data_IF_297109836317
#
_entry.id   IF_297109836317
#
_cell.length_a   1.000
_cell.length_b   1.000
_cell.length_c   1.000
_cell.angle_alpha   90.00
_cell.angle_beta   90.00
_cell.angle_gamma   90.00
#
_symmetry.space_group_name_H-M   'P 1'
#
loop_
_entity.id
_entity.type
_entity.pdbx_description
1 polymer ?
#
# COMPACT_ATOMS: atom_id res chain seq x y z
N UNK A 1 35.30 -59.79 2.56
CA UNK A 1 35.53 -58.21 2.95
C UNK A 1 34.79 -57.38 2.52
N UNK A 2 33.46 -57.06 2.54
CA UNK A 2 32.73 -56.13 2.19
C UNK A 2 32.86 -54.94 1.73
N UNK A 3 32.25 -54.68 0.69
CA UNK A 3 31.92 -53.53 -0.17
C UNK A 3 31.47 -51.88 0.42
N UNK A 4 32.76 -50.96 0.73
CA UNK A 4 32.12 -49.72 0.97
C UNK A 4 30.76 -49.50 0.11
N UNK A 5 29.59 -49.36 0.61
CA UNK A 5 28.68 -48.94 -0.56
C UNK A 5 28.53 -47.14 0.25
N UNK A 6 28.95 -46.50 -0.88
CA UNK A 6 29.37 -44.74 -0.41
C UNK A 6 27.40 -44.69 -0.41
N UNK A 7 26.85 -44.73 0.88
CA UNK A 7 26.06 -44.01 1.29
C UNK A 7 25.65 -42.30 0.94
N UNK A 8 25.53 -42.12 -0.42
CA UNK A 8 24.67 -40.60 -0.75
C UNK A 8 23.88 -40.82 0.20
N UNK A 9 24.28 -39.48 1.00
CA UNK A 9 22.95 -39.51 2.18
C UNK A 9 22.03 -38.84 1.59
N UNK A 10 20.41 -39.36 0.82
CA UNK A 10 19.41 -39.29 0.10
C UNK A 10 19.19 -38.45 2.15
N UNK A 11 19.19 -37.15 2.45
CA UNK A 11 18.78 -36.29 3.21
C UNK A 11 18.67 -34.87 2.78
N UNK A 12 18.81 -34.35 1.42
CA UNK A 12 18.40 -33.16 1.49
C UNK A 12 17.42 -32.66 0.21
N UNK A 13 16.15 -33.76 -0.20
CA UNK A 13 15.52 -33.51 -1.55
C UNK A 13 14.31 -32.07 -0.98
N UNK A 14 14.51 -32.23 1.14
CA UNK A 14 13.56 -30.99 1.34
C UNK A 14 13.62 -29.97 1.37
N UNK A 15 14.56 -29.11 0.60
CA UNK A 15 15.05 -27.99 0.65
C UNK A 15 14.26 -26.41 0.15
N UNK A 16 13.39 -27.14 -1.01
CA UNK A 16 12.21 -26.45 -1.12
C UNK A 16 11.22 -26.06 -0.58
N UNK A 17 10.80 -24.65 -0.54
CA UNK A 17 9.39 -24.59 -0.45
C UNK A 17 8.46 -23.48 -1.31
N UNK A 18 7.42 -23.70 -1.90
CA UNK A 18 6.03 -23.28 -2.44
C UNK A 18 5.85 -21.59 -1.65
N UNK A 19 6.12 -20.69 -2.43
CA UNK A 19 5.87 -19.09 -2.22
C UNK A 19 4.81 -18.90 -3.30
N UNK A 20 3.85 -18.21 -2.62
CA UNK A 20 2.44 -17.12 -3.79
C UNK A 20 3.19 -16.07 -3.38
N UNK A 21 2.85 -15.12 -4.58
CA UNK A 21 2.79 -13.57 -3.84
C UNK A 21 1.68 -13.40 -4.81
N UNK A 22 0.79 -12.44 -4.09
CA UNK A 22 -0.58 -11.82 -5.06
C UNK A 22 0.35 -10.43 -5.61
N UNK A 23 -0.17 -10.33 -6.63
CA UNK A 23 0.55 -9.40 -7.38
C UNK A 23 -0.48 -7.75 -7.65
N UNK A 24 0.14 -7.01 -7.49
CA UNK A 24 -1.00 -5.40 -7.40
C UNK A 24 -2.35 -5.29 -8.58
N UNK A 25 -2.44 -6.32 -9.23
CA UNK A 25 -3.41 -6.61 -10.30
C UNK A 25 -4.30 -7.66 -9.75
N UNK A 26 -4.24 -8.12 -8.34
CA UNK A 26 -4.52 -9.15 -7.77
C UNK A 26 -4.09 -10.94 -8.17
N UNK A 27 -3.56 -10.59 -9.64
CA UNK A 27 -2.67 -12.01 -10.10
C UNK A 27 -1.88 -12.45 -9.00
N UNK A 28 -1.87 -14.06 -8.93
CA UNK A 28 -0.95 -14.72 -8.23
C UNK A 28 0.50 -14.79 -9.09
N UNK A 29 1.84 -14.88 -8.51
CA UNK A 29 3.21 -15.40 -8.62
C UNK A 29 3.43 -16.38 -7.57
N UNK A 30 3.94 -17.54 -8.00
CA UNK A 30 3.95 -19.21 -7.44
C UNK A 30 4.99 -19.53 -7.90
N UNK A 31 5.96 -19.51 -7.28
CA UNK A 31 6.94 -19.75 -7.71
C UNK A 31 7.83 -21.21 -6.33
N UNK A 32 8.48 -22.11 -6.49
CA UNK A 32 9.78 -22.55 -5.62
C UNK A 32 10.80 -22.00 -5.14
N UNK A 33 11.50 -22.18 -3.71
CA UNK A 33 12.55 -21.27 -3.52
C UNK A 33 13.12 -22.10 -2.47
N UNK A 34 14.93 -22.13 -2.51
CA UNK A 34 15.33 -22.73 -1.50
C UNK A 34 14.84 -21.96 0.08
N UNK A 35 15.11 -23.29 0.67
CA UNK A 35 14.84 -22.62 2.34
C UNK A 35 15.61 -21.42 2.56
N UNK A 36 16.59 -21.24 2.19
CA UNK A 36 17.49 -20.47 2.63
C UNK A 36 17.87 -18.84 1.69
N UNK A 37 16.62 -19.00 0.84
CA UNK A 37 16.96 -18.44 -0.23
C UNK A 37 16.50 -16.41 0.51
N UNK A 38 17.34 -15.74 0.13
CA UNK A 38 17.23 -14.42 0.63
C UNK A 38 15.71 -14.27 0.15
N UNK A 39 15.35 -12.62 0.90
CA UNK A 39 14.08 -11.91 0.37
C UNK A 39 14.41 -10.74 -0.99
N UNK A 40 15.70 -10.54 -1.38
CA UNK A 40 16.23 -10.32 -2.96
C UNK A 40 15.89 -10.78 -4.01
N UNK A 41 15.88 -12.18 -3.64
CA UNK A 41 16.07 -13.22 -5.12
C UNK A 41 14.25 -13.18 -5.39
N UNK A 42 13.30 -13.76 -4.37
CA UNK A 42 11.95 -13.95 -4.54
C UNK A 42 11.34 -11.93 -5.25
N UNK A 43 12.65 -11.10 -4.47
CA UNK A 43 11.56 -9.71 -5.45
C UNK A 43 12.35 -9.44 -6.51
N UNK A 44 13.10 -9.76 -6.90
CA UNK A 44 13.93 -10.10 -8.18
C UNK A 44 13.22 -10.57 -9.40
N UNK A 45 12.94 -11.71 -8.85
CA UNK A 45 12.41 -12.93 -9.69
C UNK A 45 10.67 -12.10 -10.58
N UNK A 46 10.08 -11.38 -9.02
CA UNK A 46 9.07 -10.59 -9.28
C UNK A 46 9.08 -9.08 -10.19
N UNK A 47 10.32 -9.10 -10.28
CA UNK A 47 10.56 -7.57 -10.84
C UNK A 47 10.90 -8.36 -12.38
N UNK A 48 11.75 -9.47 -12.10
CA UNK A 48 11.58 -9.48 -13.49
C UNK A 48 10.67 -10.18 -14.64
N UNK A 49 9.83 -10.14 -13.74
CA UNK A 49 8.11 -11.35 -14.00
C UNK A 49 7.44 -9.75 -14.78
N UNK A 50 7.66 -9.40 -13.97
CA UNK A 50 6.77 -7.81 -14.13
C UNK A 50 7.32 -6.80 -15.09
N UNK A 51 8.51 -6.95 -15.75
CA UNK A 51 9.74 -6.36 -16.59
C UNK A 51 9.50 -5.05 -15.88
N UNK A 52 10.42 -4.87 -14.53
CA UNK A 52 10.12 -3.57 -13.98
C UNK A 52 11.31 -3.21 -13.35
N UNK A 53 11.81 -1.47 -14.01
CA UNK A 53 13.18 -1.21 -13.89
C UNK A 53 13.10 -0.37 -12.63
N UNK A 54 12.18 0.61 -12.49
CA UNK A 54 11.67 1.20 -11.07
C UNK A 54 11.37 0.60 -9.97
N UNK A 55 12.25 -0.20 -9.70
CA UNK A 55 11.80 -0.93 -8.34
C UNK A 55 11.77 -0.65 -7.14
N UNK A 56 12.81 0.43 -6.80
CA UNK A 56 12.88 0.51 -5.49
C UNK A 56 11.64 1.67 -4.84
N UNK A 57 10.34 1.57 -5.64
CA UNK A 57 9.24 1.98 -4.76
C UNK A 57 8.18 0.45 -4.21
N UNK A 58 8.82 -0.59 -4.84
CA UNK A 58 7.89 -1.67 -4.40
C UNK A 58 8.69 -2.86 -3.45
N UNK A 59 7.78 -2.81 -2.69
CA UNK A 59 8.64 -4.55 -1.70
C UNK A 59 7.00 -5.51 -1.40
N UNK A 60 7.69 -6.91 -0.96
CA UNK A 60 6.87 -7.78 -0.73
C UNK A 60 6.55 -7.50 1.26
N UNK A 61 5.28 -7.90 1.50
CA UNK A 61 4.46 -7.70 2.76
C UNK A 61 3.99 -9.27 2.92
N UNK A 62 3.93 -9.32 4.27
CA UNK A 62 3.19 -10.82 4.74
C UNK A 62 2.65 -9.90 6.27
N UNK A 63 1.90 -11.13 6.63
CA UNK A 63 0.85 -10.74 7.53
C UNK A 63 1.19 -12.37 8.53
N UNK A 64 1.78 -11.86 9.55
CA UNK A 64 1.67 -13.34 10.67
C UNK A 64 0.72 -14.00 11.19
N UNK A 65 1.06 -15.26 11.84
CA UNK A 65 -0.40 -15.61 12.50
C UNK A 65 -1.14 -14.37 13.55
N UNK A 66 -0.11 -13.81 14.02
CA UNK A 66 -0.45 -12.98 15.05
C UNK A 66 -1.43 -11.26 14.54
N UNK A 67 -1.42 -11.35 13.52
CA UNK A 67 -2.16 -10.36 12.38
C UNK A 67 -1.36 -9.32 12.25
N UNK A 68 0.07 -9.71 12.67
CA UNK A 68 1.24 -8.47 12.13
C UNK A 68 1.72 -8.49 11.30
N UNK A 69 1.77 -7.03 10.64
CA UNK A 69 2.07 -6.77 9.11
C UNK A 69 3.28 -7.11 9.36
N UNK A 70 4.11 -7.28 8.53
CA UNK A 70 6.12 -7.46 7.99
C UNK A 70 6.17 -7.04 6.56
N UNK A 71 7.18 -6.10 6.13
CA UNK A 71 7.86 -6.11 5.25
C UNK A 71 9.12 -7.13 5.25
N UNK A 72 9.06 -7.51 3.96
CA UNK A 72 9.89 -9.01 3.84
C UNK A 72 11.19 -7.99 3.41
N UNK A 73 11.94 -8.61 4.53
CA UNK A 73 13.55 -7.61 4.85
C UNK A 73 14.47 -8.12 3.73
N UNK A 74 14.59 -8.07 2.49
CA UNK A 74 15.50 -8.60 1.41
C UNK A 74 16.95 -9.06 1.62
N UNK A 75 18.00 -8.66 2.57
CA UNK A 75 18.90 -9.54 2.94
C UNK A 75 18.95 -10.59 3.80
N UNK A 76 17.58 -10.95 4.67
CA UNK A 76 17.39 -12.21 5.41
C UNK A 76 16.77 -13.17 4.74
N UNK A 77 17.33 -14.48 5.40
CA UNK A 77 16.53 -15.53 4.40
C UNK A 77 15.01 -15.31 4.82
N UNK A 78 14.08 -15.40 3.59
CA UNK A 78 12.64 -15.92 3.57
C UNK A 78 12.06 -17.05 4.88
N UNK A 79 12.56 -18.09 4.98
CA UNK A 79 12.18 -19.41 5.72
C UNK A 79 12.51 -18.35 7.69
N UNK A 80 13.41 -17.70 7.52
CA UNK A 80 14.19 -17.14 8.79
C UNK A 80 12.81 -15.83 9.48
N UNK A 81 12.20 -15.26 8.72
CA UNK A 81 11.30 -14.24 9.08
C UNK A 81 9.56 -14.57 8.80
N UNK A 82 9.63 -15.65 8.18
CA UNK A 82 8.13 -16.57 8.46
C UNK A 82 7.45 -17.18 9.82
N UNK A 83 6.81 -16.84 10.37
CA UNK A 83 6.50 -17.69 11.65
C UNK A 83 5.50 -18.96 10.93
N UNK A 84 5.11 -18.48 9.87
CA UNK A 84 3.87 -19.64 9.73
C UNK A 84 4.67 -20.67 8.75
N UNK A 85 4.55 -21.91 8.82
CA UNK A 85 5.22 -23.03 7.86
C UNK A 85 4.71 -23.00 6.18
N UNK A 86 5.35 -22.94 5.20
CA UNK A 86 5.25 -23.26 3.89
C UNK A 86 3.78 -23.74 3.77
N UNK A 87 3.46 -23.81 2.84
CA UNK A 87 3.67 -22.50 1.85
C UNK A 87 3.36 -21.09 2.26
N UNK A 88 4.20 -20.64 1.51
CA UNK A 88 4.03 -18.90 1.50
C UNK A 88 3.59 -17.85 1.07
N UNK A 89 2.50 -17.28 1.66
CA UNK A 89 1.73 -16.28 1.26
C UNK A 89 2.08 -15.00 1.64
N UNK A 90 2.37 -14.12 0.35
CA UNK A 90 3.03 -12.67 0.45
C UNK A 90 2.24 -11.91 -0.49
N UNK A 91 2.64 -10.61 -0.81
CA UNK A 91 1.47 -9.85 -1.45
C UNK A 91 2.76 -8.41 -2.00
N UNK A 92 2.69 -8.45 -3.00
CA UNK A 92 3.80 -7.32 -3.73
C UNK A 92 2.53 -5.82 -3.27
N UNK A 93 3.67 -4.55 -2.91
CA UNK A 93 2.76 -3.20 -2.20
C UNK A 93 3.64 -2.35 -3.05
N UNK A 94 3.37 -1.31 -3.01
CA UNK A 94 4.12 -0.12 -3.06
C UNK A 94 4.28 0.07 -1.61
N UNK A 95 5.97 0.36 -1.07
CA UNK A 95 6.24 0.61 -0.02
C UNK A 95 6.73 2.14 -0.56
N UNK A 96 7.14 2.38 -0.94
CA UNK A 96 7.67 3.91 -1.20
C UNK A 96 6.46 4.68 -2.18
N UNK A 97 5.41 5.42 -2.03
CA UNK A 97 4.75 6.21 -2.92
C UNK A 97 5.74 7.29 -3.48
N UNK A 98 5.48 7.30 -4.89
CA UNK A 98 6.07 8.62 -5.52
C UNK A 98 5.82 10.16 -5.31
N UNK A 99 6.18 11.08 -4.81
CA UNK A 99 5.63 12.24 -4.43
C UNK A 99 4.76 12.85 -5.76
N UNK A 100 5.60 12.66 -6.88
CA UNK A 100 4.67 13.31 -8.02
C UNK A 100 4.86 11.54 -9.18
N UNK A 101 3.32 11.03 -9.04
CA UNK A 101 3.53 10.13 -10.19
C UNK A 101 3.71 10.56 -11.39
N UNK A 102 3.63 11.82 -11.74
CA UNK A 102 3.54 12.15 -13.43
C UNK A 102 5.20 12.55 -13.80
N UNK A 103 5.89 12.32 -12.74
CA UNK A 103 7.53 12.47 -13.27
C UNK A 103 7.81 11.00 -12.69
N UNK A 104 7.45 9.49 -12.84
CA UNK A 104 7.54 8.25 -12.91
C UNK A 104 8.46 7.81 -14.13
N UNK A 105 9.10 7.27 -14.48
CA UNK A 105 9.70 7.25 -16.04
C UNK A 105 9.05 6.63 -16.87
N UNK A 106 8.86 5.15 -16.44
CA UNK A 106 8.02 3.79 -16.95
C UNK A 106 6.71 3.92 -16.48
N UNK A 107 5.63 3.75 -17.59
CA UNK A 107 4.45 3.39 -17.82
C UNK A 107 4.07 2.24 -16.88
N UNK A 108 5.05 0.99 -16.97
CA UNK A 108 4.26 -0.20 -15.93
C UNK A 108 4.32 0.54 -14.33
N UNK A 109 5.39 1.08 -14.15
CA UNK A 109 5.63 1.90 -12.64
C UNK A 109 4.51 2.54 -12.76
N UNK A 110 3.82 3.37 -13.03
CA UNK A 110 2.44 4.31 -13.00
C UNK A 110 1.55 3.71 -13.05
N UNK A 111 1.32 2.59 -13.66
CA UNK A 111 0.21 1.67 -13.54
C UNK A 111 0.11 0.52 -12.11
N UNK A 112 1.19 0.40 -12.33
CA UNK A 112 1.34 -0.56 -10.86
C UNK A 112 1.00 0.45 -9.68
N UNK A 113 1.51 1.76 -9.24
CA UNK A 113 1.11 2.76 -8.67
C UNK A 113 -0.58 2.62 -9.15
N UNK A 114 -1.42 3.16 -9.46
CA UNK A 114 -2.52 3.44 -10.03
C UNK A 114 -3.02 2.03 -9.46
N UNK A 115 -2.97 0.54 -9.77
CA UNK A 115 -3.55 -0.25 -8.90
C UNK A 115 -3.48 -0.10 -7.35
N UNK A 116 -2.19 0.37 -6.91
CA UNK A 116 -2.10 0.40 -5.33
C UNK A 116 -3.39 1.84 -4.93
N UNK A 117 -3.14 2.69 -5.59
CA UNK A 117 -4.10 3.96 -5.47
C UNK A 117 -5.39 4.01 -5.23
N UNK A 118 -5.96 2.57 -5.93
CA UNK A 118 -7.00 1.99 -6.46
C UNK A 118 -7.63 1.33 -5.38
N UNK A 119 -6.70 0.58 -5.07
CA UNK A 119 -7.03 -0.06 -4.04
C UNK A 119 -7.34 0.25 -2.65
N UNK A 120 -6.48 1.61 -2.66
CA UNK A 120 -6.52 2.40 -1.34
C UNK A 120 -7.71 3.26 -1.41
N UNK A 121 -8.60 3.38 -2.39
CA UNK A 121 -9.65 3.78 -2.49
C UNK A 121 -11.16 2.67 -2.26
N UNK A 122 -10.50 1.66 -3.03
CA UNK A 122 -11.06 0.35 -2.82
C UNK A 122 -11.65 0.40 -1.31
N UNK A 123 -10.59 0.12 -0.35
CA UNK A 123 -10.88 -0.07 0.71
C UNK A 123 -10.56 0.95 2.01
N UNK A 124 -11.11 2.20 1.48
CA UNK A 124 -11.27 2.93 2.62
C UNK A 124 -10.08 3.87 3.01
N UNK A 125 -8.52 3.68 2.62
CA UNK A 125 -7.57 4.52 3.03
C UNK A 125 -7.58 5.73 2.14
N UNK A 126 -8.17 5.96 1.12
CA UNK A 126 -7.67 7.29 0.38
C UNK A 126 -9.25 8.12 0.58
N UNK A 127 -9.17 8.71 1.60
CA UNK A 127 -10.11 9.62 1.84
C UNK A 127 -10.06 11.04 1.20
N UNK A 128 -11.35 10.99 0.48
CA UNK A 128 -11.73 12.21 -0.58
C UNK A 128 -13.53 12.92 -0.54
N UNK A 129 -13.69 13.77 -0.49
CA UNK A 129 -14.72 14.74 -0.43
C UNK A 129 -15.77 13.60 -1.93
N UNK A 130 -17.18 14.06 -1.58
CA UNK A 130 -18.14 12.84 -2.52
C UNK A 130 -17.53 13.14 -4.39
N UNK A 131 -17.46 14.56 -4.33
CA UNK A 131 -17.08 15.30 -5.20
C UNK A 131 -15.58 13.91 -6.45
N UNK A 132 -14.65 14.42 -5.22
CA UNK A 132 -13.52 13.75 -5.89
C UNK A 132 -13.53 12.23 -6.08
N UNK A 133 -14.25 11.62 -5.21
CA UNK A 133 -14.87 10.38 -5.11
C UNK A 133 -15.09 9.80 -6.65
N UNK A 134 -16.61 10.29 -7.09
CA UNK A 134 -16.69 10.43 -8.32
C UNK A 134 -16.07 11.15 -9.65
N UNK A 135 -15.27 11.67 -9.72
CA UNK A 135 -14.31 11.55 -10.46
C UNK A 135 -13.23 10.54 -10.08
N UNK A 136 -12.66 10.55 -9.41
CA UNK A 136 -11.73 9.24 -9.26
C UNK A 136 -12.79 7.99 -9.70
N UNK A 137 -13.22 7.44 -9.58
CA UNK A 137 -14.07 6.03 -9.58
C UNK A 137 -14.69 6.49 -11.36
N UNK A 138 -14.77 7.49 -11.73
CA UNK A 138 -15.02 8.00 -13.24
C UNK A 138 -13.81 7.40 -14.11
N UNK A 139 -12.37 8.07 -13.58
CA UNK A 139 -11.09 7.55 -13.93
C UNK A 139 -10.82 6.30 -13.66
N UNK A 140 -11.59 5.57 -13.08
CA UNK A 140 -11.28 3.70 -12.86
C UNK A 140 -12.10 3.43 -14.10
N UNK A 141 -13.14 3.78 -14.23
CA UNK A 141 -14.47 3.33 -14.97
C UNK A 141 -14.07 3.66 -16.65
N UNK A 142 -13.73 4.59 -16.96
CA UNK A 142 -12.77 4.78 -18.12
C UNK A 142 -11.79 4.30 -18.07
N UNK A 143 -10.63 3.87 -17.51
CA UNK A 143 -9.54 3.14 -18.01
C UNK A 143 -9.87 1.12 -18.04
N UNK A 144 -10.98 1.11 -17.50
CA UNK A 144 -11.42 -0.37 -17.45
C UNK A 144 -12.11 -0.63 -18.89
N UNK A 145 -13.29 0.17 -19.00
CA UNK A 145 -14.34 0.15 -20.06
C UNK A 145 -14.22 0.61 -21.07
N UNK A 146 -13.57 1.67 -21.59
CA UNK A 146 -13.44 3.05 -22.02
C UNK A 146 -14.52 3.87 -22.73
N UNK A 147 -14.60 4.64 -23.90
CA UNK A 147 -16.08 5.66 -24.36
C UNK A 147 -17.14 4.93 -23.25
N UNK A 148 -17.80 5.80 -23.31
CA UNK A 148 -19.14 5.79 -23.06
C UNK A 148 -19.82 4.92 -24.15
N UNK A 149 -20.79 3.86 -24.07
CA UNK A 149 -21.25 3.84 -25.39
C UNK A 149 -22.80 2.96 -24.80
N UNK A 150 -23.99 3.87 -25.35
CA UNK A 150 -25.21 3.85 -24.86
C UNK A 150 -25.97 2.49 -25.26
N UNK A 151 -25.11 1.83 -26.11
CA UNK A 151 -25.50 0.49 -26.71
C UNK A 151 -25.00 -0.71 -25.19
N UNK A 152 -23.96 -0.14 -24.89
CA UNK A 152 -23.60 -1.16 -23.51
C UNK A 152 -23.52 -0.70 -22.29
N UNK A 153 -24.16 0.58 -21.99
CA UNK A 153 -23.77 1.53 -20.86
C UNK A 153 -25.29 1.48 -20.55
N UNK A 154 -26.10 0.87 -20.07
CA UNK A 154 -27.40 1.09 -20.00
C UNK A 154 -27.49 1.93 -18.54
N UNK A 155 -28.60 2.37 -18.03
CA UNK A 155 -28.66 3.17 -16.96
C UNK A 155 -28.54 2.25 -15.50
N UNK A 156 -27.55 2.88 -14.94
CA UNK A 156 -27.30 1.74 -13.65
C UNK A 156 -25.81 0.98 -13.93
N UNK A 157 -25.38 1.29 -15.08
CA UNK A 157 -24.24 0.30 -15.34
C UNK A 157 -22.79 0.55 -14.44
N UNK A 158 -22.35 1.90 -13.97
CA UNK A 158 -21.85 1.99 -12.93
C UNK A 158 -22.13 1.58 -11.24
N UNK A 159 -23.48 0.73 -11.32
CA UNK A 159 -22.84 0.01 -9.97
C UNK A 159 -22.87 -1.59 -10.63
N UNK A 160 -22.19 -1.60 -10.83
CA UNK A 160 -21.79 -2.54 -11.35
C UNK A 160 -20.61 -3.24 -10.78
N UNK A 161 -19.65 -1.99 -11.05
CA UNK A 161 -18.44 -1.77 -10.60
C UNK A 161 -18.03 -1.35 -9.02
N UNK A 162 -17.03 -2.33 -8.19
CA UNK A 162 -17.40 -1.86 -6.92
C UNK A 162 -16.48 -1.04 -6.29
N UNK A 163 -16.23 0.51 -6.65
CA UNK A 163 -15.34 1.43 -6.58
C UNK A 163 -15.07 2.08 -5.04
N UNK A 164 -15.74 1.95 -4.23
CA UNK A 164 -15.30 2.04 -2.53
C UNK A 164 -16.63 0.91 -2.00
N UNK A 165 -16.15 0.43 -0.76
CA UNK A 165 -16.64 -0.48 0.21
C UNK A 165 -18.20 -0.01 0.71
N UNK A 166 -19.00 1.32 0.41
CA UNK A 166 -20.14 1.80 0.34
C UNK A 166 -20.38 2.72 -0.49
N UNK A 167 -21.70 2.23 -0.92
CA UNK A 167 -22.19 3.29 -2.40
C UNK A 167 -23.09 3.81 -2.23
N UNK A 168 -24.03 5.16 -2.79
CA UNK A 168 -24.85 5.41 -2.92
C UNK A 168 -25.58 5.66 -4.02
N UNK A 169 -26.86 5.68 -4.42
CA UNK A 169 -27.15 5.84 -5.67
C UNK A 169 -27.05 7.45 -6.21
N UNK A 170 -26.85 8.57 -5.65
CA UNK A 170 -26.37 9.43 -6.04
C UNK A 170 -24.75 9.64 -6.59
N UNK A 171 -24.40 8.58 -5.56
CA UNK A 171 -22.34 9.00 -6.41
C UNK A 171 -22.52 8.07 -7.73
N UNK A 172 -22.83 6.77 -7.46
CA UNK A 172 -23.37 6.00 -8.80
C UNK A 172 -23.98 6.82 -10.30
N UNK A 173 -24.43 7.34 -10.10
CA UNK A 173 -25.72 8.81 -10.89
C UNK A 173 -24.34 9.84 -11.44
N UNK A 174 -23.27 10.37 -10.73
CA UNK A 174 -22.56 11.06 -10.62
C UNK A 174 -21.15 10.29 -11.36
N UNK A 175 -20.87 9.48 -11.00
CA UNK A 175 -19.48 8.85 -11.87
C UNK A 175 -20.16 8.35 -13.38
N UNK A 176 -21.31 8.04 -13.65
CA UNK A 176 -21.80 8.01 -14.66
C UNK A 176 -22.01 9.07 -15.27
N UNK A 177 -22.34 10.02 -14.94
CA UNK A 177 -22.69 11.78 -15.66
C UNK A 177 -20.93 11.85 -15.92
N UNK A 178 -20.22 11.65 -15.46
CA UNK A 178 -18.71 12.38 -15.58
C UNK A 178 -17.83 11.26 -16.93
N UNK A 179 -18.09 9.81 -16.74
CA UNK A 179 -17.57 9.52 -17.38
C UNK A 179 -18.43 9.51 -18.77
N UNK A 180 -19.72 9.80 -19.30
CA UNK A 180 -20.32 10.58 -20.19
C UNK A 180 -19.58 11.64 -20.54
N UNK A 181 -19.61 12.72 -19.79
CA UNK A 181 -20.29 13.96 -20.60
C UNK A 181 -18.66 14.57 -20.67
N UNK A 182 -17.35 13.90 -19.60
CA UNK A 182 -16.03 14.87 -19.46
C UNK A 182 -14.72 13.93 -19.93
N UNK A 183 -15.50 12.63 -19.46
CA UNK A 183 -14.02 11.35 -19.84
C UNK A 183 -13.85 10.55 -21.25
N UNK A 184 -14.71 11.16 -22.74
CA UNK A 184 -14.68 10.64 -23.88
C UNK A 184 -13.50 11.01 -24.57
N UNK A 185 -12.89 9.61 -24.96
CA UNK A 185 -11.49 10.08 -26.09
C UNK A 185 -10.25 9.52 -25.15
N UNK A 186 -10.20 9.36 -23.53
CA UNK A 186 -9.15 9.04 -23.20
C UNK A 186 -9.15 7.94 -23.05
N UNK A 187 -7.98 7.48 -23.04
CA UNK A 187 -7.10 6.12 -22.92
C UNK A 187 -6.92 5.79 -21.90
N UNK A 188 -6.81 4.28 -21.56
CA UNK A 188 -6.55 3.95 -20.38
C UNK A 188 -5.44 4.74 -19.55
N UNK A 189 -4.02 4.63 -20.03
CA UNK A 189 -2.99 5.60 -19.91
C UNK A 189 -3.41 6.80 -19.33
N UNK A 190 -3.92 7.77 -19.58
CA UNK A 190 -4.51 8.78 -19.89
C UNK A 190 -5.55 9.30 -18.45
N UNK A 191 -6.40 8.68 -18.56
CA UNK A 191 -7.34 8.12 -17.44
C UNK A 191 -6.61 7.29 -15.79
N UNK A 192 -5.36 7.16 -16.44
CA UNK A 192 -4.58 6.28 -15.02
C UNK A 192 -3.87 7.50 -14.31
N UNK A 193 -3.17 8.05 -15.21
CA UNK A 193 -2.18 9.05 -15.28
C UNK A 193 -3.14 10.21 -14.31
N UNK A 194 -4.54 10.73 -14.62
CA UNK A 194 -5.41 12.04 -14.48
C UNK A 194 -5.88 11.48 -12.76
N UNK A 195 -6.21 10.62 -12.48
CA UNK A 195 -6.86 10.00 -11.84
C UNK A 195 -5.17 9.42 -10.51
N UNK A 196 -3.90 9.44 -10.71
CA UNK A 196 -3.12 9.44 -9.90
C UNK A 196 -2.44 10.86 -9.55
N UNK A 197 -2.90 11.77 -10.66
CA UNK A 197 -2.50 13.49 -10.35
C UNK A 197 -3.73 13.87 -9.34
N UNK A 198 -4.96 13.30 -9.40
CA UNK A 198 -5.95 14.03 -8.57
C UNK A 198 -5.66 13.02 -7.11
N UNK A 199 -5.43 11.89 -7.09
CA UNK A 199 -5.02 11.29 -5.52
C UNK A 199 -4.36 11.63 -4.88
N UNK A 200 -3.03 12.34 -6.04
CA UNK A 200 -1.47 12.85 -4.51
C UNK A 200 -2.09 14.03 -4.32
N UNK A 201 -3.14 14.78 -4.93
CA UNK A 201 -3.48 15.95 -4.17
C UNK A 201 -4.57 15.78 -2.65
N UNK A 202 -4.66 14.41 -2.23
CA UNK A 202 -5.20 14.15 -1.08
C UNK A 202 -4.72 13.89 0.19
N UNK A 203 -5.10 14.30 1.03
CA UNK A 203 -4.53 14.27 2.23
C UNK A 203 -4.23 12.93 2.73
N UNK A 204 -4.58 12.00 2.74
CA UNK A 204 -4.01 10.17 2.81
C UNK A 204 -3.46 9.81 2.13
N UNK A 205 -2.73 10.31 0.60
CA UNK A 205 -2.38 9.79 -0.40
C UNK A 205 -1.34 8.84 0.60
N UNK A 206 -1.08 7.81 0.06
CA UNK A 206 0.64 7.03 0.63
C UNK A 206 -0.25 6.95 1.68
N UNK A 207 -0.86 6.69 2.69
CA UNK A 207 -1.52 6.37 3.99
C UNK A 207 -1.81 4.78 4.52
N UNK A 208 -0.34 4.22 4.53
CA UNK A 208 -0.36 3.21 5.08
C UNK A 208 -0.45 3.03 6.62
N UNK A 209 -1.73 2.41 7.22
CA UNK A 209 -1.96 3.14 9.03
C UNK A 209 -1.89 2.15 9.93
N UNK A 210 -0.81 2.70 10.56
CA UNK A 210 -0.24 1.60 12.04
C UNK A 210 -1.72 2.17 13.01
N UNK A 211 -2.16 1.17 13.82
CA UNK A 211 -3.17 1.53 14.83
C UNK A 211 -2.37 1.78 16.27
N UNK A 212 -2.76 2.78 16.78
CA UNK A 212 -2.15 3.17 18.31
C UNK A 212 -2.40 3.97 18.89
N UNK A 213 -2.33 4.36 20.08
CA UNK A 213 -3.33 5.16 21.13
C UNK A 213 -2.77 6.22 21.40
N UNK A 214 -2.68 7.60 21.68
CA UNK A 214 -2.12 8.67 22.38
C UNK A 214 -2.16 8.54 23.83
N UNK A 215 -1.55 9.68 24.28
CA UNK A 215 -1.18 10.22 26.10
C UNK A 215 -2.75 9.69 26.74
N UNK A 216 -3.97 10.28 25.89
CA UNK A 216 -4.73 10.01 26.65
C UNK A 216 -5.98 8.60 26.40
N UNK A 217 -5.30 7.80 25.22
CA UNK A 217 -6.03 6.41 25.36
C UNK A 217 -6.71 6.19 24.17
N UNK A 218 -6.80 7.69 23.53
CA UNK A 218 -7.68 7.93 22.02
C UNK A 218 -6.82 6.78 21.08
N UNK A 219 -8.12 6.24 20.04
CA UNK A 219 -6.91 5.70 18.98
C UNK A 219 -6.68 6.80 18.25
N UNK A 220 -5.17 6.21 17.54
CA UNK A 220 -4.37 7.08 16.71
C UNK A 220 -4.25 6.35 15.56
N UNK A 221 -4.37 6.83 14.23
CA UNK A 221 -3.10 6.25 13.33
C UNK A 221 -2.41 6.97 12.89
N UNK A 222 -0.92 6.08 12.98
CA UNK A 222 0.31 6.91 12.51
C UNK A 222 0.10 6.36 11.06
N UNK A 223 1.32 7.02 10.02
CA UNK A 223 1.30 6.88 8.94
C UNK A 223 2.53 8.02 8.50
N UNK A 224 3.37 7.06 7.27
CA UNK A 224 4.48 7.43 6.72
C UNK A 224 4.04 7.88 5.47
N UNK A 225 3.74 9.22 4.74
CA UNK A 225 3.65 9.17 3.37
C UNK A 225 4.66 10.17 2.56
N UNK A 226 4.52 10.12 1.46
CA UNK A 226 5.86 11.28 0.90
C UNK A 226 6.63 12.10 1.53
N UNK A 227 5.31 13.19 2.28
CA UNK A 227 5.11 14.50 2.20
C UNK A 227 5.40 14.78 3.87
N UNK A 228 5.48 13.58 4.61
CA UNK A 228 6.03 13.58 6.38
C UNK A 228 5.01 12.27 7.16
N UNK A 229 5.41 12.46 8.20
CA UNK A 229 4.42 11.66 9.00
C UNK A 229 3.18 12.47 9.35
N UNK A 230 2.49 11.73 9.29
CA UNK A 230 0.89 12.27 9.76
C UNK A 230 0.44 11.38 10.98
N UNK A 231 -0.25 11.80 11.67
CA UNK A 231 -1.42 11.52 12.41
C UNK A 231 -2.89 11.54 12.00
N UNK A 232 -3.70 10.40 12.32
CA UNK A 232 -5.34 10.17 11.99
C UNK A 232 -6.18 9.95 13.12
N UNK A 233 -7.05 11.06 13.47
CA UNK A 233 -7.93 10.49 14.82
C UNK A 233 -9.50 10.58 14.13
N UNK A 234 -10.09 9.53 13.93
CA UNK A 234 -11.01 9.40 13.18
C UNK A 234 -10.96 9.65 11.71
N UNK A 235 -11.81 10.56 11.10
CA UNK A 235 -11.20 11.08 9.69
C UNK A 235 -10.28 12.42 9.29
N UNK A 236 -10.02 12.67 10.65
CA UNK A 236 -9.10 14.13 10.58
C UNK A 236 -7.73 13.83 10.71
N UNK A 237 -6.94 14.57 10.15
CA UNK A 237 -5.44 14.92 10.50
C UNK A 237 -5.18 15.76 11.86
N UNK A 238 -4.97 15.15 12.45
CA UNK A 238 -4.48 15.65 13.75
C UNK A 238 -3.01 16.33 14.09
N UNK A 239 -2.20 16.05 13.28
CA UNK A 239 -1.06 16.24 13.17
C UNK A 239 -0.11 15.58 11.92
N UNK A 240 0.26 16.78 11.32
CA UNK A 240 1.45 16.72 10.39
C UNK A 240 2.98 17.09 10.38
N UNK A 241 3.51 16.57 10.68
CA UNK A 241 4.95 17.12 10.19
C UNK A 241 5.98 16.22 9.37
N UNK A 242 6.56 17.37 8.37
CA UNK A 242 6.76 17.32 7.02
C UNK A 242 8.79 16.41 7.87
N UNK A 243 9.39 16.37 6.38
CA UNK A 243 10.32 15.08 6.93
C UNK A 243 11.53 16.11 7.34
N UNK A 244 11.97 17.38 6.62
CA UNK A 244 12.83 18.23 7.22
C UNK A 244 12.61 18.56 8.68
N UNK A 245 11.20 18.67 9.33
CA UNK A 245 11.05 18.94 10.59
C UNK A 245 11.16 17.64 11.42
N UNK A 246 11.14 16.64 10.84
CA UNK A 246 11.52 15.07 11.89
C UNK A 246 13.02 15.10 12.28
N UNK A 247 13.39 15.29 13.63
CA UNK A 247 14.39 14.96 13.69
C UNK A 247 14.71 13.34 14.03
N UNK A 248 13.93 12.97 15.05
CA UNK A 248 14.48 11.63 15.20
C UNK A 248 13.65 10.61 15.56
N UNK A 249 13.54 9.16 15.37
CA UNK A 249 12.69 8.57 15.39
C UNK A 249 13.07 7.67 16.31
N UNK A 250 12.26 7.12 18.20
CA UNK A 250 12.34 5.93 18.58
C UNK A 250 11.25 5.09 19.34
N UNK A 251 11.43 3.88 19.49
CA UNK A 251 10.72 3.16 20.15
C UNK A 251 11.36 2.59 21.71
N UNK A 252 10.75 2.34 22.44
CA UNK A 252 10.91 1.21 23.69
C UNK A 252 9.31 0.18 23.89
N UNK A 253 9.97 -0.73 23.82
CA UNK A 253 8.39 -1.96 23.76
C UNK A 253 7.19 -1.60 23.18
N UNK A 254 6.66 -0.65 23.89
CA UNK A 254 5.07 -0.38 22.64
C UNK A 254 5.10 1.12 22.44
N UNK A 255 5.83 2.01 23.08
CA UNK A 255 5.91 3.24 22.73
C UNK A 255 6.77 3.87 22.15
N UNK A 256 6.04 4.63 21.18
CA UNK A 256 6.84 5.49 19.82
C UNK A 256 7.05 6.63 20.48
N UNK A 257 8.09 7.25 19.64
CA UNK A 257 8.29 8.83 20.08
C UNK A 257 9.03 9.08 18.93
N UNK A 258 8.28 10.10 18.38
CA UNK A 258 8.69 10.92 17.26
C UNK A 258 9.08 12.23 18.03
N UNK A 259 9.93 12.86 17.64
CA UNK A 259 10.96 14.34 17.81
C UNK A 259 10.70 15.48 16.48
N UNK A 260 10.22 16.29 16.72
CA UNK A 260 10.31 17.48 15.68
C UNK A 260 10.62 18.83 16.04
N UNK A 261 11.19 19.49 15.15
CA UNK A 261 11.53 20.92 15.00
C UNK A 261 10.26 21.26 14.32
N UNK A 262 9.29 22.56 15.38
CA UNK A 262 8.11 23.38 14.68
C UNK A 262 9.13 24.38 14.19
N UNK A 263 7.79 25.48 13.81
CA UNK A 263 8.49 26.83 13.25
C UNK A 263 8.48 27.53 14.26
N UNK A 264 9.33 28.39 14.80
CA UNK A 264 9.97 29.10 15.76
C UNK A 264 10.89 27.93 16.76
N UNK A 265 11.23 27.19 16.15
CA UNK A 265 12.09 26.45 16.57
C UNK A 265 12.03 25.49 17.71
N UNK A 266 10.51 25.47 18.28
CA UNK A 266 10.30 24.58 18.89
C UNK A 266 10.27 23.35 19.06
N UNK A 267 11.46 22.40 19.99
CA UNK A 267 11.41 21.17 19.91
C UNK A 267 10.12 20.34 20.37
N UNK A 268 9.35 19.54 19.83
CA UNK A 268 8.16 19.00 19.94
C UNK A 268 8.26 17.35 20.30
N UNK A 269 7.88 16.56 21.15
CA UNK A 269 7.57 15.22 21.60
C UNK A 269 6.19 14.37 21.23
N UNK A 270 5.93 13.96 20.39
CA UNK A 270 4.74 13.28 19.71
C UNK A 270 5.31 11.65 20.64
N UNK A 271 4.17 10.99 21.20
CA UNK A 271 4.18 9.93 22.10
C UNK A 271 3.03 9.07 21.99
N UNK A 272 3.46 8.24 21.28
CA UNK A 272 1.94 6.90 20.84
C UNK A 272 1.94 5.84 21.16
N UNK A 273 1.04 4.75 21.83
CA UNK A 273 1.36 3.52 22.08
C UNK A 273 0.93 2.24 21.48
N UNK A 274 1.96 1.78 20.57
CA UNK A 274 1.37 0.42 19.96
C UNK A 274 0.76 -0.59 20.48
N UNK A 275 0.05 -1.67 19.87
CA UNK A 275 -0.53 -2.75 20.63
C UNK A 275 -0.01 -3.66 21.46
N UNK A 276 1.07 -3.86 20.30
CA UNK A 276 2.41 -5.16 20.75
C UNK A 276 3.57 -4.75 20.24
N UNK A 277 4.97 -4.80 20.97
CA UNK A 277 6.28 -4.42 20.88
C UNK A 277 6.66 -4.98 19.53
N UNK A 278 6.32 -5.64 18.59
CA UNK A 278 6.23 -5.82 17.34
C UNK A 278 6.23 -4.92 15.96
N UNK A 279 4.70 -4.88 16.80
CA UNK A 279 3.62 -3.19 16.02
C UNK A 279 4.51 -1.80 16.01
N UNK A 280 5.48 -1.59 17.01
CA UNK A 280 6.10 -0.36 17.40
C UNK A 280 7.25 -0.65 16.91
N UNK A 281 7.83 -1.88 17.10
CA UNK A 281 9.15 -2.31 15.92
C UNK A 281 9.08 -1.99 14.49
N UNK A 282 7.75 -2.55 14.21
CA UNK A 282 7.44 -2.44 12.53
C UNK A 282 7.24 -0.63 12.22
N UNK A 283 6.39 -0.43 12.95
CA UNK A 283 5.90 1.28 13.09
C UNK A 283 7.45 2.01 12.90
N UNK A 284 7.86 1.63 13.71
CA UNK A 284 9.69 2.42 13.98
C UNK A 284 10.75 2.46 12.61
N UNK A 285 10.77 0.74 12.13
CA UNK A 285 11.70 0.39 11.00
C UNK A 285 10.80 1.69 9.77
N UNK A 286 9.31 1.28 9.89
CA UNK A 286 9.03 1.90 8.71
C UNK A 286 9.37 3.44 8.45
N UNK A 287 9.36 4.03 9.64
CA UNK A 287 9.42 5.46 10.05
C UNK A 287 11.20 5.71 9.41
N UNK A 288 11.94 4.70 9.66
CA UNK A 288 13.31 5.34 9.26
C UNK A 288 13.84 4.51 8.11
N UNK A 289 12.91 3.64 7.26
CA UNK A 289 13.14 3.40 5.97
C UNK A 289 12.57 4.99 5.16
N UNK A 290 11.05 5.59 5.70
CA UNK A 290 10.55 6.22 4.77
C UNK A 290 11.11 7.98 4.87
N UNK A 291 11.46 8.05 6.57
CA UNK A 291 12.77 9.07 6.70
C UNK A 291 13.84 9.39 5.58
N UNK A 292 14.92 7.90 5.83
CA UNK A 292 15.84 7.93 4.94
C UNK A 292 15.46 7.89 3.72
N UNK A 293 14.66 7.37 2.23
CA UNK A 293 14.08 7.32 1.09
C UNK A 293 13.66 9.08 0.77
N UNK A 294 12.80 9.54 1.48
CA UNK A 294 12.33 11.18 1.02
C UNK A 294 12.87 12.34 1.99
N UNK A 295 13.93 12.28 2.69
CA UNK A 295 14.60 12.87 3.37
C UNK A 295 16.37 13.04 2.74
N UNK A 296 17.01 12.14 2.76
CA UNK A 296 18.40 12.15 2.41
C UNK A 296 18.36 12.47 1.01
N UNK A 297 19.70 12.66 0.83
CA UNK A 297 19.72 13.39 -1.15
C UNK A 297 20.48 11.75 -1.39
N UNK A 298 21.31 11.30 -0.80
CA UNK A 298 22.26 10.12 -1.27
C UNK A 298 22.29 8.81 -0.37
N UNK A 299 22.00 7.99 -0.35
CA UNK A 299 22.07 6.50 0.44
C UNK A 299 23.43 6.58 1.24
N UNK A 300 24.48 6.85 1.01
CA UNK A 300 25.49 7.27 1.60
C UNK A 300 25.75 7.85 2.84
N UNK A 301 24.81 8.89 2.72
CA UNK A 301 24.18 9.81 4.11
C UNK A 301 23.65 9.01 5.24
N UNK A 302 23.03 7.26 4.96
CA UNK A 302 22.06 6.52 5.43
C UNK A 302 22.76 6.01 6.76
N UNK A 303 22.47 6.10 7.92
CA UNK A 303 23.32 5.89 9.46
C UNK A 303 22.32 4.78 9.75
N UNK A 304 23.32 3.94 11.03
CA UNK A 304 22.59 3.02 11.97
C UNK A 304 21.95 3.90 13.03
N UNK A 305 20.71 3.71 13.30
CA UNK A 305 19.30 4.16 13.70
C UNK A 305 19.23 2.95 15.11
N UNK A 306 19.42 3.54 16.10
CA UNK A 306 19.59 2.69 17.56
C UNK A 306 17.69 3.28 18.31
N UNK A 307 17.27 2.02 18.47
CA UNK A 307 15.73 2.56 19.09
C UNK A 307 16.17 2.85 20.27
N UNK A 308 16.64 2.89 21.60
CA UNK A 308 17.67 3.16 22.37
C UNK A 308 18.65 3.65 22.36
N UNK A 309 19.28 4.86 23.37
CA UNK A 309 20.56 5.15 24.22
C UNK A 309 21.16 4.01 25.00
N UNK A 310 20.66 3.22 25.73
CA UNK A 310 21.54 2.34 26.53
C UNK A 310 22.17 1.06 25.54
N UNK A 311 23.24 1.00 25.87
CA UNK A 311 24.36 0.35 25.20
C UNK A 311 23.64 -1.11 25.36
N UNK A 312 23.59 -2.35 24.69
CA UNK A 312 22.81 -3.60 24.79
C UNK A 312 21.42 -3.82 24.88
N UNK A 313 20.40 -2.73 25.02
CA UNK A 313 19.25 -3.35 25.26
C UNK A 313 17.84 -2.89 23.98
N UNK A 314 18.76 -1.95 22.92
CA UNK A 314 18.16 -1.35 21.56
C UNK A 314 18.43 -2.27 20.18
N UNK A 315 17.07 -1.96 19.48
CA UNK A 315 17.05 -2.80 18.57
C UNK A 315 17.97 -1.53 17.37
N UNK A 316 18.62 -2.39 16.83
CA UNK A 316 19.43 -1.60 15.83
C UNK A 316 18.82 -1.38 14.40
N UNK A 317 18.60 -0.98 13.00
CA UNK A 317 18.39 -0.62 12.09
C UNK A 317 19.04 0.20 11.30
N UNK A 318 19.20 -0.37 9.97
CA UNK A 318 19.83 0.58 8.72
C UNK A 318 19.50 0.80 7.41
N UNK A 319 18.29 1.54 6.63
CA UNK A 319 17.96 1.45 5.89
C UNK A 319 19.09 0.78 5.07
N UNK A 320 19.12 0.16 3.51
CA UNK A 320 19.82 -0.70 2.60
C UNK A 320 19.82 -0.11 1.23
N UNK A 321 18.49 0.53 0.87
CA UNK A 321 18.03 0.59 -0.81
C UNK A 321 18.77 2.23 -1.01
N UNK A 322 18.31 2.56 -2.08
CA UNK A 322 18.03 3.77 -3.04
C UNK A 322 17.10 5.30 -2.31
N UNK A 323 17.94 5.79 -2.42
CA UNK A 323 16.99 7.36 -1.40
C UNK A 323 16.37 7.76 -2.66
N UNK A 324 14.88 8.59 -2.73
CA UNK A 324 14.40 9.02 -3.68
C UNK A 324 15.06 10.06 -5.09
N UNK A 325 15.80 10.80 -4.49
CA UNK A 325 16.92 11.23 -5.09
C UNK A 325 17.25 10.50 -6.06
N UNK A 326 18.34 9.34 -5.91
CA UNK A 326 19.21 8.24 -6.59
C UNK A 326 18.05 8.09 -7.22
N UNK A 327 16.53 7.31 -7.09
CA UNK A 327 16.04 6.56 -8.03
C UNK A 327 15.49 7.11 -9.00
N UNK A 328 15.11 8.46 -8.92
CA UNK A 328 14.66 9.06 -10.02
C UNK A 328 16.08 9.52 -11.00
N UNK A 329 16.84 9.96 -10.25
CA UNK A 329 18.34 9.89 -11.20
C UNK A 329 19.07 8.56 -12.11
N UNK A 330 18.47 7.65 -11.46
CA UNK A 330 18.74 6.36 -12.24
C UNK A 330 17.35 6.21 -13.24
N UNK A 331 15.94 6.24 -12.71
CA UNK A 331 15.02 6.46 -13.84
C UNK A 331 15.13 7.26 -14.79
N UNK A 332 15.27 8.10 -14.68
CA UNK A 332 15.73 9.29 -15.83
C UNK A 332 17.05 8.77 -16.98
N UNK A 333 18.07 7.57 -16.90
CA UNK A 333 18.77 7.42 -17.51
C UNK A 333 18.15 5.85 -18.39
N UNK A 334 16.84 5.24 -18.25
CA UNK A 334 16.40 4.58 -18.44
C UNK A 334 16.09 4.60 -20.59
N UNK A 335 16.50 3.34 -20.95
CA UNK A 335 16.15 3.54 -22.68
C UNK A 335 16.43 2.53 -23.30
N UNK A 336 14.99 2.31 -23.41
CA UNK A 336 14.58 0.84 -23.60
C UNK A 336 12.68 1.40 -23.99
N UNK A 337 11.84 0.76 -24.97
CA UNK A 337 10.94 0.10 -25.61
C UNK A 337 10.27 0.01 -23.92
N UNK A 338 9.07 0.67 -23.64
CA UNK A 338 7.92 0.80 -22.77
C UNK A 338 7.63 -1.34 -22.65
N UNK A 339 7.22 -1.41 -21.52
CA UNK A 339 7.26 -2.88 -21.50
C UNK A 339 5.49 -3.43 -21.64
N UNK A 340 5.01 -4.43 -22.58
CA UNK A 340 3.58 -4.13 -22.46
C UNK A 340 2.62 -4.71 -21.69
N UNK A 341 1.37 -3.55 -21.29
CA UNK A 341 0.95 -3.79 -20.42
C UNK A 341 -0.40 -4.40 -20.25
N UNK A 342 -0.86 -5.78 -19.82
CA UNK A 342 -2.03 -6.10 -19.74
C UNK A 342 -2.77 -5.54 -18.77
N UNK A 343 -3.54 -4.92 -19.00
CA UNK A 343 -4.73 -4.09 -18.14
C UNK A 343 -6.01 -5.27 -17.38
N UNK A 344 -5.89 -5.93 -16.73
CA UNK A 344 -6.78 -6.86 -15.78
C UNK A 344 -8.19 -5.96 -15.49
N UNK A 345 -9.18 -5.36 -16.43
CA UNK A 345 -10.82 -5.13 -16.10
C UNK A 345 -11.17 -5.50 -14.87
N UNK A 346 -11.83 -5.08 -13.86
CA UNK A 346 -12.82 -5.55 -13.24
C UNK A 346 -13.68 -6.56 -13.73
N UNK A 347 -13.47 -7.88 -12.67
CA UNK A 347 -14.87 -8.77 -13.24
C UNK A 347 -16.41 -8.12 -12.23
N UNK A 348 -17.54 -8.08 -13.35
CA UNK A 348 -18.18 -7.05 -12.66
C UNK A 348 -19.05 -8.31 -11.62
N UNK A 349 -18.93 -7.82 -10.33
CA UNK A 349 -19.24 -8.59 -9.20
C UNK A 349 -20.58 -9.55 -9.11
N UNK A 350 -20.50 -10.69 -9.60
CA UNK A 350 -21.19 -11.71 -9.59
C UNK A 350 -22.58 -11.72 -8.96
N UNK A 351 -22.65 -11.03 -7.57
CA UNK A 351 -23.94 -10.72 -6.99
C UNK A 351 -24.13 -9.72 -7.03
N UNK A 352 -25.03 -9.81 -7.91
CA UNK A 352 -26.49 -8.79 -7.68
C UNK A 352 -27.73 -9.62 -8.75
N UNK A 353 -28.46 -10.04 -7.18
CA UNK A 353 -29.97 -10.57 -7.84
C UNK A 353 -30.52 -9.54 -8.35
N UNK A 354 -30.88 -9.73 -9.93
CA UNK A 354 -32.01 -8.25 -10.46
C UNK A 354 -32.73 -8.14 -9.83
N UNK A 355 -33.17 -7.14 -8.64
CA UNK A 355 -34.06 -6.54 -7.99
C UNK A 355 -35.26 -6.12 -9.38
N UNK A 356 -36.26 -6.91 -9.43
CA UNK A 356 -37.61 -6.71 -9.98
C UNK A 356 -38.29 -6.08 -9.32
N UNK A 357 -38.22 -4.85 -9.92
CA UNK A 357 -39.52 -3.77 -8.81
C UNK A 357 -40.48 -4.20 -7.96
N UNK A 358 -40.65 -4.05 -6.63
CA UNK A 358 -41.81 -4.05 -5.89
C UNK A 358 -41.43 -3.69 -4.72
N UNK A 359 -42.73 -2.74 -3.88
CA UNK A 359 -42.30 -1.41 -3.08
C UNK A 359 -41.66 -1.89 -2.14
N UNK A 360 -40.69 -0.77 -1.92
CA UNK A 360 -39.75 -1.14 -0.47
C UNK A 360 -40.68 -0.47 0.95
N UNK A 361 -40.55 -1.26 2.05
CA UNK A 361 -41.44 -1.53 3.23
C UNK A 361 -40.00 0.01 3.93
N UNK A 362 -40.77 0.94 4.12
CA UNK A 362 -39.59 1.74 4.97
C UNK A 362 -39.74 1.59 6.51
N UNK A 363 -38.77 1.59 6.96
CA UNK A 363 -38.52 1.56 8.44
C UNK A 363 -37.33 1.42 9.18
N UNK A 364 -36.72 2.27 8.84
CA UNK A 364 -35.38 2.71 9.42
C UNK A 364 -35.15 3.98 9.85
N UNK A 365 -35.53 4.80 11.67
CA UNK A 365 -35.79 6.16 12.19
C UNK A 365 -34.20 7.01 11.16
N UNK A 366 -34.80 7.84 10.93
CA UNK A 366 -34.27 9.17 11.03
C UNK A 366 -32.45 9.25 11.82
N UNK A 367 -31.72 9.15 11.88
CA UNK A 367 -30.77 9.10 12.65
C UNK A 367 -29.39 10.06 11.38
N UNK A 368 -29.17 11.29 11.48
CA UNK A 368 -28.23 12.50 10.31
C UNK A 368 -27.44 10.75 9.10
N UNK A 369 -27.96 11.75 8.28
CA UNK A 369 -26.99 11.57 6.89
C UNK A 369 -25.76 11.74 7.01
N UNK A 370 -24.18 10.98 7.67
CA UNK A 370 -23.13 11.32 7.06
C UNK A 370 -22.71 10.43 5.73
N UNK A 371 -21.92 11.27 4.84
CA UNK A 371 -21.43 10.55 3.39
C UNK A 371 -20.35 9.47 3.12
N UNK A 372 -20.51 9.39 2.61
CA UNK A 372 -19.59 8.16 1.55
C UNK A 372 -18.49 8.04 2.42
N UNK A 373 -17.78 9.20 3.46
CA UNK A 373 -16.56 8.52 4.35
C UNK A 373 -16.76 7.08 5.01
N UNK A 374 -16.36 6.05 4.57
CA UNK A 374 -16.13 5.09 5.58
C UNK A 374 -14.61 5.62 5.93
N UNK A 375 -15.20 5.53 7.78
CA UNK A 375 -13.86 6.01 8.91
C UNK A 375 -12.63 4.92 8.74
N UNK A 376 -11.64 5.23 8.55
CA UNK A 376 -10.31 4.53 8.76
C UNK A 376 -9.98 3.58 9.16
N UNK A 377 -11.06 3.73 10.29
CA UNK A 377 -11.17 2.70 11.40
C UNK A 377 -12.07 1.53 10.88
N UNK A 378 -13.33 1.72 10.39
CA UNK A 378 -14.04 0.70 9.58
C UNK A 378 -13.00 -0.03 8.29
N UNK A 379 -12.42 0.69 7.65
CA UNK A 379 -11.73 0.23 6.45
C UNK A 379 -10.64 -0.66 6.60
N UNK A 380 -9.67 -0.05 8.20
CA UNK A 380 -9.05 -1.03 8.95
C UNK A 380 -9.50 -3.19 9.42
N UNK A 381 -11.00 -2.59 10.08
CA UNK A 381 -11.88 -4.03 10.06
C UNK A 381 -11.81 -4.64 9.09
N UNK A 382 -12.36 -3.67 7.54
CA UNK A 382 -12.80 -4.75 6.16
C UNK A 382 -11.48 -5.34 5.93
N UNK A 383 -10.25 -4.43 6.39
CA UNK A 383 -8.81 -5.00 5.34
C UNK A 383 -8.13 -6.25 6.56
N UNK A 384 -8.86 -6.10 7.80
CA UNK A 384 -8.45 -7.82 8.37
C UNK A 384 -8.96 -8.83 7.94
N UNK A 385 -10.00 -8.93 7.20
CA UNK A 385 -10.89 -9.93 6.70
C UNK A 385 -10.08 -10.34 5.53
N UNK A 386 -8.34 -10.72 5.65
CA UNK A 386 -8.53 -11.63 4.64
C UNK A 386 -8.69 -13.06 5.14
N UNK A 387 -9.87 -13.76 4.83
CA UNK A 387 -10.68 -14.68 4.32
C UNK A 387 -9.52 -15.45 3.82
N UNK A 388 -8.95 -16.67 4.79
CA UNK A 388 -7.74 -17.36 4.15
C UNK A 388 -8.73 -18.10 3.09
#
# INVERSE_FOLDING_TARGET
>A
MLSRLMSSSIRSLDRECNCTVRLLDDSEYTCTIQRDAKGQYLFDLICHHLNLLEKDYFGIRYVDPDKQRHWLEFTKSIAKQMKSQPPFTMCLRVKFYPPDPAALKEEITRYLVFLQVKRDLYHGRLLCKTSDAALLAAYILQAEIGDYDPGKHPEGYSSKFQFFPKHSEKLERRIAEIHKTELIGQTPETSELNFLQKAQMLETYGVDPHPCKDVSGNPAFLAFTPFGFTVLQGNRRVHFLKWDEVTKLKFEAKTFHIYANQKEDRKIILTYFAPTPEACKHLWKCGVENQAFYKLEKSSQVRTVSSSNLFFKGSRFRYSGKVAKEVMEQSAKIKRDPPEIHRAGMVPSRSCPSITHGPRLTSVPRTRRRAVHISIMEAFNLGSSFKG
#
